data_IF_106379604747
#
_entry.id   IF_106379604747
#
_cell.length_a   1.000
_cell.length_b   1.000
_cell.length_c   1.000
_cell.angle_alpha   90.00
_cell.angle_beta   90.00
_cell.angle_gamma   90.00
#
_symmetry.space_group_name_H-M   'P 1'
#
loop_
_entity.id
_entity.type
_entity.pdbx_description
1 polymer ?
#
# COMPACT_ATOMS: atom_id res chain seq x y z
N UNK A 1 15.87 19.04 -14.32
CA UNK A 1 15.86 18.74 -14.12
C UNK A 1 14.94 17.97 -13.39
N UNK A 2 15.33 18.38 -13.57
CA UNK A 2 14.16 17.87 -13.43
C UNK A 2 14.22 17.60 -12.56
N UNK A 3 14.24 17.68 -12.46
CA UNK A 3 13.56 16.67 -12.56
C UNK A 3 13.08 16.21 -12.02
N UNK A 4 13.40 16.69 -12.06
CA UNK A 4 12.47 16.52 -11.87
C UNK A 4 11.49 15.64 -11.71
N UNK A 5 11.84 16.28 -12.10
CA UNK A 5 11.34 15.62 -11.75
C UNK A 5 11.05 14.70 -11.07
N UNK A 6 11.25 14.83 -11.62
CA UNK A 6 10.50 14.57 -11.38
C UNK A 6 10.51 13.78 -10.41
N UNK A 7 9.47 14.07 -11.02
CA UNK A 7 9.63 14.08 -9.28
C UNK A 7 8.17 13.46 -9.80
N UNK A 8 7.48 12.40 -9.41
CA UNK A 8 6.72 11.89 -8.96
C UNK A 8 6.06 12.09 -7.64
N UNK A 9 4.85 12.65 -7.26
CA UNK A 9 4.72 12.64 -5.89
C UNK A 9 4.76 11.12 -5.22
N UNK A 10 4.37 10.08 -5.72
CA UNK A 10 4.23 9.34 -4.95
C UNK A 10 6.07 8.40 -5.35
N UNK A 11 6.74 7.67 -4.77
CA UNK A 11 7.64 6.84 -5.47
C UNK A 11 7.82 5.31 -4.54
N UNK A 12 8.28 4.66 -4.85
CA UNK A 12 8.61 3.04 -4.36
C UNK A 12 9.54 2.44 -4.36
N UNK A 13 10.09 2.14 -3.26
CA UNK A 13 11.37 1.32 -2.76
C UNK A 13 10.94 0.25 -2.60
N UNK A 14 11.38 -1.23 -3.15
CA UNK A 14 10.53 -2.50 -3.13
C UNK A 14 11.93 -3.63 -2.47
N UNK A 15 12.20 -3.76 -1.38
CA UNK A 15 13.15 -4.83 -1.10
C UNK A 15 12.31 -5.75 -0.24
N UNK A 16 13.37 -7.17 -0.87
CA UNK A 16 12.57 -8.15 -0.35
C UNK A 16 13.38 -8.28 0.53
N UNK A 17 12.49 -9.40 1.80
CA UNK A 17 12.72 -9.88 2.98
C UNK A 17 12.15 -11.22 3.10
N UNK A 18 13.03 -12.09 3.19
CA UNK A 18 12.44 -13.56 3.45
C UNK A 18 11.72 -13.87 2.22
N UNK A 19 10.75 -14.35 2.50
CA UNK A 19 9.66 -14.94 1.36
C UNK A 19 8.90 -13.24 1.03
N UNK A 20 8.75 -12.27 1.29
CA UNK A 20 7.90 -10.95 1.18
C UNK A 20 8.52 -10.03 0.32
N UNK A 21 8.09 -9.13 -0.13
CA UNK A 21 8.58 -7.80 -0.55
C UNK A 21 7.68 -7.18 0.41
N UNK A 22 8.70 -6.22 0.78
CA UNK A 22 8.35 -4.67 1.33
C UNK A 22 8.19 -3.52 0.67
N UNK A 23 7.38 -2.43 0.68
CA UNK A 23 6.93 -1.43 -1.06
C UNK A 23 6.96 -0.38 0.58
N UNK A 24 7.94 0.26 0.22
CA UNK A 24 7.96 1.76 1.10
C UNK A 24 7.46 2.46 0.07
N UNK A 25 6.91 3.24 0.87
CA UNK A 25 5.72 4.15 -0.01
C UNK A 25 6.21 5.77 0.37
N UNK A 26 6.85 6.87 -0.79
CA UNK A 26 6.77 7.82 -0.35
C UNK A 26 6.19 8.76 -0.92
N UNK A 27 5.70 9.74 -0.09
CA UNK A 27 5.15 10.73 -0.72
C UNK A 27 3.54 10.49 -0.35
N UNK A 28 2.52 10.83 -1.57
CA UNK A 28 1.31 11.33 -1.47
C UNK A 28 0.55 9.78 -2.39
N UNK A 29 -0.23 9.42 -2.04
CA UNK A 29 -0.82 8.69 -2.37
C UNK A 29 -2.09 9.01 -2.92
N UNK A 30 -2.40 9.72 -3.63
CA UNK A 30 -3.90 10.02 -4.10
C UNK A 30 -3.86 10.28 -5.65
N UNK A 31 -5.33 10.58 -6.18
CA UNK A 31 -5.95 10.77 -7.19
C UNK A 31 -4.90 11.41 -8.53
N UNK A 32 -4.91 10.44 -9.43
CA UNK A 32 -3.87 10.79 -10.59
C UNK A 32 -2.13 9.97 -10.81
N UNK A 33 -1.55 9.67 -9.29
CA UNK A 33 -0.57 8.40 -9.42
C UNK A 33 -0.99 7.16 -8.60
N UNK A 34 -2.20 7.53 -7.80
CA UNK A 34 -2.17 6.11 -7.27
C UNK A 34 -2.34 4.62 -8.85
N UNK A 35 -1.60 4.73 -9.56
CA UNK A 35 -1.61 3.90 -10.61
C UNK A 35 -0.26 2.87 -10.38
N UNK A 36 1.21 4.26 -10.00
CA UNK A 36 2.42 3.80 -9.97
C UNK A 36 2.13 2.46 -8.79
N UNK A 37 1.34 3.09 -7.36
CA UNK A 37 1.27 1.91 -6.96
C UNK A 37 0.85 0.34 -7.42
N UNK A 38 -0.78 0.67 -7.71
CA UNK A 38 -1.16 -0.37 -8.39
C UNK A 38 -0.80 -1.37 -8.95
N UNK A 39 0.33 -0.38 -10.06
CA UNK A 39 0.84 -1.59 -11.31
C UNK A 39 1.91 -2.32 -10.57
N UNK A 40 2.90 -1.38 -10.08
CA UNK A 40 4.48 -1.76 -9.14
C UNK A 40 3.79 -3.22 -8.42
N UNK A 41 2.97 -3.36 -7.31
CA UNK A 41 2.01 -4.51 -6.68
C UNK A 41 1.80 -5.50 -7.37
N UNK A 42 1.37 -5.00 -8.00
CA UNK A 42 0.26 -5.73 -9.07
C UNK A 42 1.42 -6.70 -10.30
N UNK A 43 2.70 -6.63 -10.45
CA UNK A 43 3.60 -7.14 -10.58
C UNK A 43 4.76 -8.12 -9.76
N UNK A 44 4.22 -7.45 -8.72
CA UNK A 44 4.71 -8.39 -7.75
C UNK A 44 3.67 -9.34 -6.95
N UNK A 45 2.65 -9.53 -7.15
CA UNK A 45 1.88 -10.37 -6.25
C UNK A 45 1.71 -12.05 -6.79
N UNK A 46 2.33 -12.39 -8.45
CA UNK A 46 2.75 -13.44 -8.65
C UNK A 46 3.63 -14.31 -8.36
N UNK A 47 4.92 -13.28 -7.81
CA UNK A 47 6.26 -14.07 -7.47
C UNK A 47 6.43 -13.97 -5.88
N UNK A 48 5.12 -13.59 -5.18
CA UNK A 48 5.33 -13.93 -3.91
C UNK A 48 4.24 -14.14 -3.10
N UNK A 49 4.11 -14.78 -2.26
CA UNK A 49 2.83 -14.65 -0.95
C UNK A 49 2.58 -13.78 0.26
N UNK A 50 3.56 -13.12 0.18
CA UNK A 50 3.24 -11.81 1.04
C UNK A 50 3.95 -10.51 0.41
N UNK A 51 3.04 -9.33 0.66
CA UNK A 51 3.56 -7.96 0.40
C UNK A 51 3.20 -7.13 1.60
N UNK A 52 4.49 -6.46 1.32
CA UNK A 52 3.89 -5.63 2.83
C UNK A 52 4.40 -4.18 2.20
N UNK A 53 3.47 -3.56 2.80
CA UNK A 53 3.36 -1.77 2.08
C UNK A 53 3.52 -0.92 3.79
N UNK A 54 4.72 -0.32 3.37
CA UNK A 54 4.90 0.63 4.68
C UNK A 54 4.60 1.71 4.30
N UNK A 55 3.78 2.57 5.36
CA UNK A 55 3.44 3.73 5.00
C UNK A 55 3.80 4.92 5.99
N UNK A 56 5.20 4.60 6.06
CA UNK A 56 5.80 5.18 7.19
C UNK A 56 5.78 6.99 6.69
N UNK A 57 6.31 6.80 5.19
CA UNK A 57 6.71 7.98 5.05
C UNK A 57 5.93 8.75 3.80
N UNK A 58 4.69 8.09 4.20
CA UNK A 58 2.94 8.80 2.88
C UNK A 58 2.72 9.79 3.80
N UNK A 59 2.70 11.08 3.25
CA UNK A 59 2.45 12.22 3.76
C UNK A 59 0.80 12.55 3.63
N UNK A 60 -0.08 11.64 2.61
CA UNK A 60 -1.19 12.29 2.51
C UNK A 60 -1.95 11.00 1.63
N UNK A 61 -2.89 10.95 1.77
CA UNK A 61 -3.65 9.79 0.91
C UNK A 61 -5.35 10.60 1.21
N UNK A 62 -5.92 10.09 -0.43
CA UNK A 62 -7.23 10.38 -0.39
C UNK A 62 -7.74 8.99 -0.26
N UNK A 63 -9.18 9.48 -0.33
CA UNK A 63 -10.08 8.47 -0.90
C UNK A 63 -9.93 7.38 -2.42
N UNK A 64 -9.38 8.13 -3.41
CA UNK A 64 -9.03 7.46 -4.95
C UNK A 64 -7.51 6.34 -4.26
N UNK A 65 -6.74 6.71 -3.54
CA UNK A 65 -5.87 6.34 -2.55
C UNK A 65 -5.90 4.83 -1.83
N UNK A 66 -6.93 5.95 -0.94
CA UNK A 66 -7.40 4.15 -0.24
C UNK A 66 -8.21 2.81 -0.79
N UNK A 67 -8.98 3.34 -1.93
CA UNK A 67 -9.20 2.27 -3.07
C UNK A 67 -8.58 1.53 -3.41
N UNK A 68 -7.12 2.15 -3.80
CA UNK A 68 -5.87 1.45 -4.41
C UNK A 68 -5.70 0.51 -3.53
N UNK A 69 -5.48 0.97 -2.49
CA UNK A 69 -4.91 -0.41 -1.43
C UNK A 69 -6.18 -1.70 -0.90
N UNK A 70 -7.15 -0.99 -1.06
CA UNK A 70 -7.97 -1.94 -1.19
C UNK A 70 -8.41 -3.16 -2.36
N UNK A 71 -7.98 -2.30 -3.57
CA UNK A 71 -8.23 -3.18 -4.71
C UNK A 71 -6.98 -3.85 -5.03
N UNK A 72 -5.71 -3.53 -4.43
CA UNK A 72 -4.63 -4.29 -4.04
C UNK A 72 -4.85 -5.46 -3.01
N UNK A 73 -5.79 -5.41 -2.02
CA UNK A 73 -5.75 -6.78 -0.94
C UNK A 73 -6.97 -7.55 -1.83
N UNK A 74 -7.65 -7.21 -2.29
CA UNK A 74 -8.64 -7.67 -3.21
C UNK A 74 -8.11 -8.83 -4.64
N UNK A 75 -7.10 -8.00 -5.04
CA UNK A 75 -6.66 -8.56 -6.17
C UNK A 75 -5.73 -9.45 -5.49
N UNK A 76 -4.86 -9.31 -4.47
CA UNK A 76 -3.84 -10.57 -3.83
C UNK A 76 -4.69 -12.05 -3.87
N UNK A 77 -5.64 -11.18 -2.41
CA UNK A 77 -6.19 -12.21 -2.13
C UNK A 77 -6.68 -13.56 -3.17
N UNK A 78 -7.34 -13.07 -4.39
CA UNK A 78 -7.69 -13.79 -5.32
C UNK A 78 -6.24 -15.13 -5.69
N UNK A 79 -5.28 -14.36 -5.84
CA UNK A 79 -3.63 -14.47 -6.04
C UNK A 79 -3.26 -15.51 -5.16
N UNK A 80 -4.10 -15.72 -3.89
CA UNK A 80 -3.21 -16.26 -2.61
C UNK A 80 -2.30 -15.53 -2.24
N UNK A 81 -1.89 -14.35 -2.09
CA UNK A 81 -1.26 -13.29 -1.66
C UNK A 81 -1.55 -12.64 -0.92
N UNK A 82 -0.76 -12.17 0.32
CA UNK A 82 -1.24 -11.36 1.30
C UNK A 82 -0.78 -9.95 1.16
N UNK A 83 -1.92 -9.02 1.47
CA UNK A 83 -1.25 -7.66 1.37
C UNK A 83 -1.57 -7.43 2.34
N UNK A 84 -0.53 -6.68 3.52
CA UNK A 84 -0.38 -5.89 4.89
C UNK A 84 -0.11 -4.87 4.59
N UNK A 85 -0.64 -4.36 5.85
CA UNK A 85 -0.31 -2.43 5.56
C UNK A 85 0.46 -2.46 7.30
N UNK A 86 1.74 -1.78 7.31
CA UNK A 86 2.38 -1.32 8.72
C UNK A 86 2.32 0.33 8.79
N UNK A 87 2.80 0.51 10.05
CA UNK A 87 2.94 2.11 9.81
C UNK A 87 2.08 2.82 9.42
N UNK A 88 0.78 2.83 9.85
CA UNK A 88 -0.64 3.40 9.29
C UNK A 88 0.09 4.89 9.64
N UNK A 89 -0.66 5.88 9.21
CA UNK A 89 0.10 7.13 10.06
C UNK A 89 -1.56 7.64 10.39
N UNK A 90 -1.98 8.61 11.07
CA UNK A 90 -2.92 9.26 11.33
C UNK A 90 -4.00 9.08 10.42
N UNK A 91 -3.58 10.11 9.17
CA UNK A 91 -4.76 10.37 7.96
C UNK A 91 -5.56 8.74 7.74
N UNK A 92 -4.18 7.95 7.75
CA UNK A 92 -4.63 6.51 6.91
C UNK A 92 -5.41 5.89 8.03
N UNK A 93 -5.28 6.17 9.33
CA UNK A 93 -5.85 5.53 10.39
C UNK A 93 -7.30 6.23 10.52
N UNK A 94 -7.62 6.91 10.36
CA UNK A 94 -8.93 7.91 10.22
C UNK A 94 -9.77 7.51 9.06
N UNK A 95 -8.74 8.03 7.88
CA UNK A 95 -9.67 7.27 6.25
C UNK A 95 -10.11 5.67 6.59
N UNK A 96 -9.26 5.00 7.04
CA UNK A 96 -10.11 3.76 7.27
C UNK A 96 -11.07 3.85 8.24
N UNK A 97 -10.92 4.47 9.39
CA UNK A 97 -12.21 4.31 10.16
C UNK A 97 -13.30 5.18 9.75
N UNK A 98 -13.62 6.07 9.02
CA UNK A 98 -14.30 6.91 8.76
C UNK A 98 -15.04 5.70 7.65
N UNK A 99 -14.47 5.35 6.58
CA UNK A 99 -15.07 4.22 5.40
C UNK A 99 -15.49 3.67 6.49
N UNK A 100 -14.81 2.38 7.31
CA UNK A 100 -15.25 1.61 7.56
C UNK A 100 -14.83 0.00 6.84
N UNK A 101 -13.02 0.58 6.06
CA UNK A 101 -12.44 -0.42 5.66
C UNK A 101 -12.06 -0.74 6.40
N UNK A 102 -11.72 -0.38 7.47
CA UNK A 102 -10.65 -0.91 8.83
C UNK A 102 -10.77 -2.66 8.70
N UNK A 103 -11.84 -2.89 9.01
CA UNK A 103 -12.65 -4.17 8.83
C UNK A 103 -11.97 -5.34 7.67
N UNK A 104 -12.14 -4.49 6.20
CA UNK A 104 -11.28 -5.22 5.45
C UNK A 104 -10.24 -5.66 5.59
N UNK A 105 -9.48 -4.95 6.20
CA UNK A 105 -7.51 -4.94 6.44
C UNK A 105 -7.37 -5.74 8.09
N UNK A 106 -8.45 -5.07 8.66
CA UNK A 106 -8.16 -5.99 9.94
C UNK A 106 -8.71 -7.79 9.99
N UNK A 107 -9.43 -8.20 9.15
CA UNK A 107 -9.93 -9.20 9.12
C UNK A 107 -8.63 -10.11 8.51
N UNK A 108 -8.58 -9.62 6.90
CA UNK A 108 -7.54 -10.40 6.71
C UNK A 108 -5.67 -10.00 7.21
N UNK A 109 -5.91 -9.18 7.59
CA UNK A 109 -3.98 -8.83 8.07
C UNK A 109 -3.98 -7.81 9.25
N UNK A 110 -5.26 -8.41 10.10
CA UNK A 110 -4.88 -7.77 11.30
C UNK A 110 -3.88 -7.97 12.05
N UNK A 111 -3.10 -8.73 12.03
CA UNK A 111 -1.77 -8.65 12.73
C UNK A 111 -0.93 -8.38 11.56
N UNK A 112 -0.60 -8.04 10.37
CA UNK A 112 -0.51 -7.63 9.51
C UNK A 112 -0.18 -6.20 9.74
N UNK A 113 -1.19 -6.02 10.22
CA UNK A 113 -1.15 -4.33 10.13
C UNK A 113 -0.72 -3.57 11.73
N UNK A 114 -1.14 -4.65 12.37
CA UNK A 114 -0.50 -4.55 13.59
C UNK A 114 1.36 -5.04 13.47
N UNK A 115 1.16 -5.50 13.07
CA UNK A 115 2.64 -5.85 13.25
C UNK A 115 3.89 -5.79 13.11
N UNK A 116 3.38 -4.84 12.45
CA UNK A 116 4.59 -4.28 12.52
C UNK A 116 4.54 -3.94 12.51
#
# INVERSE_FOLDING_TARGET
MSDKATTSPLTLDVVRAGDAFVVHCNGKLVAGVNDVLYVKVSKLIPATKRIVLDLTNLTRVDSTGLGTLVRLKVSARSAGCSVELINLGKQVRLLLGTTGLMKVFATIGESGIKLC
#
